data_IF_402218178088
#
_entry.id   IF_402218178088
#
_cell.length_a   1.000
_cell.length_b   1.000
_cell.length_c   1.000
_cell.angle_alpha   90.00
_cell.angle_beta   90.00
_cell.angle_gamma   90.00
#
_symmetry.space_group_name_H-M   'P 1'
#
loop_
_entity.id
_entity.type
_entity.pdbx_description
1 polymer ?
#
# COMPACT_ATOMS: atom_id res chain seq x y z
N UNK A 1 -8.46 -3.03 9.66
CA UNK A 1 -7.87 -1.54 9.39
C UNK A 1 -7.81 -1.17 7.82
N UNK A 2 -8.20 -0.72 7.10
CA UNK A 2 -7.57 -0.85 5.55
C UNK A 2 -6.29 -0.49 5.51
N UNK A 3 -5.39 -1.00 5.16
CA UNK A 3 -4.33 0.10 4.88
C UNK A 3 -4.33 1.67 4.12
N UNK A 4 -4.98 1.81 3.43
CA UNK A 4 -5.37 3.06 2.94
C UNK A 4 -5.40 4.09 3.84
N UNK A 5 -6.07 3.60 5.08
CA UNK A 5 -6.80 4.70 6.04
C UNK A 5 -5.49 5.11 6.75
N UNK A 6 -4.36 3.58 7.39
CA UNK A 6 -2.99 4.25 7.97
C UNK A 6 -2.47 5.37 7.24
N UNK A 7 -2.13 4.97 5.59
CA UNK A 7 -1.38 5.58 5.01
C UNK A 7 -1.80 7.03 4.62
N UNK A 8 -3.37 7.52 4.89
CA UNK A 8 -3.44 8.58 5.34
C UNK A 8 -3.17 9.40 6.56
N UNK A 9 -3.21 8.52 7.73
CA UNK A 9 -2.60 8.60 8.78
C UNK A 9 -1.56 9.10 8.71
N UNK A 10 -0.86 8.44 8.43
CA UNK A 10 0.90 8.57 8.10
C UNK A 10 1.00 10.02 7.41
N UNK A 11 0.08 10.06 6.41
CA UNK A 11 0.94 11.13 5.46
C UNK A 11 0.44 12.40 6.44
N UNK A 12 -0.62 12.79 6.97
CA UNK A 12 -0.87 13.60 7.98
C UNK A 12 -0.01 14.10 9.00
N UNK A 13 0.74 12.73 9.80
CA UNK A 13 1.52 12.95 10.61
C UNK A 13 2.99 13.58 9.91
N UNK A 14 3.49 13.28 8.86
CA UNK A 14 4.43 13.91 7.87
C UNK A 14 4.12 15.43 7.55
N UNK A 15 3.02 15.50 7.08
CA UNK A 15 2.93 17.04 6.88
C UNK A 15 2.46 17.89 7.95
N UNK A 16 2.37 17.08 9.12
CA UNK A 16 2.57 18.01 10.28
C UNK A 16 3.79 18.44 10.24
N UNK A 17 4.72 16.92 10.79
CA UNK A 17 6.38 17.35 11.18
C UNK A 17 6.77 18.33 10.26
N UNK A 18 6.60 17.99 8.94
CA UNK A 18 7.31 19.08 7.76
C UNK A 18 6.91 20.79 8.34
N UNK A 19 5.49 21.11 8.20
CA UNK A 19 5.22 22.20 8.44
C UNK A 19 5.35 22.67 9.95
N UNK A 20 5.76 21.75 10.97
CA UNK A 20 6.57 22.58 12.45
C UNK A 20 7.71 22.54 12.20
N UNK A 21 8.43 22.12 11.16
CA UNK A 21 10.48 22.15 11.39
C UNK A 21 10.60 20.66 12.26
N UNK A 22 9.88 20.00 12.71
CA UNK A 22 10.17 19.13 13.89
C UNK A 22 10.90 17.66 12.66
N UNK A 23 11.34 17.74 11.95
CA UNK A 23 11.75 16.56 11.25
C UNK A 23 13.33 16.75 11.62
N UNK A 24 14.09 15.43 11.26
CA UNK A 24 15.07 15.33 12.20
C UNK A 24 16.65 15.00 11.33
N UNK A 25 15.75 15.78 10.00
CA UNK A 25 16.89 16.32 9.29
C UNK A 25 17.78 15.26 8.14
N UNK A 26 16.96 14.27 8.12
CA UNK A 26 17.82 13.06 7.23
C UNK A 26 16.65 12.61 6.05
N UNK A 27 16.63 12.04 5.11
CA UNK A 27 15.92 11.85 4.15
C UNK A 27 15.82 10.52 4.78
N UNK A 28 14.36 9.76 4.62
CA UNK A 28 13.83 8.47 4.68
C UNK A 28 13.39 7.87 3.55
N UNK A 29 12.96 6.70 3.47
CA UNK A 29 12.77 5.57 2.29
C UNK A 29 13.60 4.91 1.39
N UNK A 30 13.42 4.72 0.46
CA UNK A 30 14.35 3.97 -0.73
C UNK A 30 13.93 4.59 -2.37
N UNK A 31 14.94 3.58 -3.05
CA UNK A 31 15.01 4.11 -4.29
C UNK A 31 13.44 3.46 -5.22
N UNK A 32 12.55 2.61 -4.58
CA UNK A 32 12.11 2.17 -4.70
C UNK A 32 10.47 2.82 -4.54
N UNK A 33 10.66 3.78 -3.40
CA UNK A 33 9.88 4.12 -2.59
C UNK A 33 9.35 5.93 -3.02
N UNK A 34 10.75 6.75 -3.45
CA UNK A 34 10.74 8.05 -3.19
C UNK A 34 11.35 8.21 -1.44
N UNK A 35 12.16 9.66 -1.57
CA UNK A 35 12.77 10.08 -0.31
C UNK A 35 12.05 11.23 0.08
N UNK A 36 11.58 11.07 1.23
CA UNK A 36 10.76 11.42 2.56
C UNK A 36 11.59 12.44 3.65
N UNK A 37 10.81 13.67 4.12
CA UNK A 37 11.93 14.55 4.97
C UNK A 37 11.36 13.72 6.53
N UNK A 38 10.80 12.35 6.89
CA UNK A 38 9.75 12.09 7.79
C UNK A 38 10.05 10.36 7.65
N UNK A 39 10.46 9.74 8.83
CA UNK A 39 10.01 8.13 8.43
C UNK A 39 7.90 8.08 8.40
N UNK A 40 7.33 8.96 8.91
CA UNK A 40 6.36 8.59 8.72
C UNK A 40 5.60 9.19 7.38
N UNK A 41 6.39 9.80 6.81
CA UNK A 41 6.40 10.16 5.39
C UNK A 41 6.32 8.66 4.68
N UNK A 42 8.18 8.34 4.65
CA UNK A 42 8.22 7.10 4.30
C UNK A 42 7.26 5.77 4.67
N UNK A 43 7.04 5.96 5.96
CA UNK A 43 5.98 4.84 6.16
C UNK A 43 4.68 4.87 5.62
N UNK A 44 3.92 5.61 5.28
CA UNK A 44 2.59 6.22 4.84
C UNK A 44 2.49 6.05 2.95
N UNK A 45 3.87 6.33 2.81
CA UNK A 45 4.22 6.02 1.37
C UNK A 45 4.16 4.47 0.97
N UNK A 46 5.20 3.57 1.65
CA UNK A 46 5.15 2.37 1.66
C UNK A 46 3.94 1.53 1.77
N UNK A 47 2.94 1.88 2.67
CA UNK A 47 1.42 1.72 2.76
C UNK A 47 0.69 1.91 1.76
N UNK A 48 0.84 2.61 1.26
CA UNK A 48 -0.28 3.30 -0.25
C UNK A 48 0.48 2.56 -1.21
N UNK A 49 1.80 2.05 -1.49
CA UNK A 49 2.38 1.04 -2.41
C UNK A 49 2.00 -0.50 -2.04
N UNK A 50 1.71 -1.05 -1.12
CA UNK A 50 1.40 -2.38 -0.94
C UNK A 50 0.07 -1.93 -0.96
N UNK A 51 -0.82 -1.12 -0.51
CA UNK A 51 -2.06 -1.30 -1.25
C UNK A 51 -2.53 -0.92 -2.63
N UNK A 52 -2.01 -0.31 -3.38
CA UNK A 52 -1.72 -0.20 -4.71
C UNK A 52 -1.37 -1.41 -5.47
N UNK A 53 -0.09 -2.30 -5.08
CA UNK A 53 -0.20 -3.51 -5.25
C UNK A 53 -1.02 -4.58 -5.00
N UNK A 54 -1.90 -4.15 -3.88
CA UNK A 54 -3.00 -5.06 -3.50
C UNK A 54 -4.10 -5.07 -4.33
N UNK A 55 -4.34 -3.60 -5.19
CA UNK A 55 -5.66 -3.59 -5.70
C UNK A 55 -4.99 -3.91 -7.04
N UNK A 56 -3.93 -4.27 -7.76
CA UNK A 56 -3.69 -4.43 -8.80
C UNK A 56 -3.45 -6.32 -8.81
N UNK A 57 -3.04 -6.82 -8.02
CA UNK A 57 -3.06 -8.22 -7.66
C UNK A 57 -4.43 -8.36 -7.89
N UNK A 58 -5.77 -7.75 -6.83
CA UNK A 58 -7.26 -8.33 -6.88
C UNK A 58 -7.76 -8.11 -8.47
N UNK A 59 -7.70 -7.39 -9.35
CA UNK A 59 -7.41 -7.11 -10.66
C UNK A 59 -7.20 -8.09 -11.54
N UNK A 60 -6.29 -9.05 -11.19
CA UNK A 60 -5.76 -10.00 -12.24
C UNK A 60 -6.52 -10.84 -13.05
N UNK A 61 -6.26 -10.97 -13.86
CA UNK A 61 -7.23 -11.97 -14.64
C UNK A 61 -7.18 -13.62 -14.91
N UNK A 62 -5.96 -13.40 -14.27
CA UNK A 62 -5.43 -15.14 -13.75
C UNK A 62 -5.85 -15.80 -12.86
N UNK A 63 -6.09 -14.92 -11.55
CA UNK A 63 -6.90 -15.16 -10.35
C UNK A 63 -8.00 -15.15 -10.91
N UNK A 64 -8.97 -14.44 -11.66
CA UNK A 64 -10.23 -14.96 -12.08
C UNK A 64 -10.38 -15.94 -12.94
N UNK A 65 -9.41 -16.37 -13.73
CA UNK A 65 -9.57 -17.90 -14.66
C UNK A 65 -9.38 -18.91 -13.77
N UNK A 66 -8.33 -18.74 -12.73
CA UNK A 66 -8.14 -19.76 -11.74
C UNK A 66 -10.14 -20.15 -10.75
N UNK A 67 -10.70 -19.23 -10.83
CA UNK A 67 -11.96 -19.12 -9.72
C UNK A 67 -12.68 -20.20 -10.34
N UNK A 68 -12.90 -19.83 -12.15
CA UNK A 68 -13.65 -19.98 -12.84
C UNK A 68 -13.34 -21.47 -13.13
N UNK A 69 -11.92 -21.84 -13.18
CA UNK A 69 -11.49 -23.68 -13.09
C UNK A 69 -11.93 -24.28 -12.13
N UNK A 70 -11.87 -23.88 -10.75
CA UNK A 70 -12.47 -24.36 -9.29
C UNK A 70 -13.42 -24.27 -9.13
N UNK A 71 -14.36 -23.56 -9.77
CA UNK A 71 -16.33 -23.50 -9.91
C UNK A 71 -16.65 -24.63 -11.07
N UNK A 72 -15.65 -24.86 -11.92
CA UNK A 72 -16.34 -26.25 -13.05
C UNK A 72 -15.76 -27.35 -12.12
N UNK A 73 -14.99 -27.45 -11.60
CA UNK A 73 -14.34 -28.83 -10.35
C UNK A 73 -15.76 -28.68 -9.89
N UNK A 74 -16.13 -27.58 -9.13
CA UNK A 74 -17.18 -28.12 -8.14
C UNK A 74 -18.01 -28.31 -8.72
N UNK A 75 -18.73 -28.10 -9.96
CA UNK A 75 -19.45 -28.77 -10.46
C UNK A 75 -19.86 -29.86 -10.83
N UNK A 76 -18.89 -30.46 -10.82
CA UNK A 76 -18.60 -31.79 -11.55
C UNK A 76 -18.85 -33.02 -10.69
N UNK A 77 -18.62 -32.60 -9.26
CA UNK A 77 -18.84 -33.57 -7.94
C UNK A 77 -20.25 -33.01 -7.50
N UNK A 78 -21.01 -32.08 -8.00
CA UNK A 78 -22.30 -32.16 -7.07
C UNK A 78 -23.21 -33.09 -8.26
#
# INVERSE_FOLDING_TARGET
MHRGQLSLMYAGMNSMAVLSDTTDGYAHGSSALGWYETEHGATGARMFHEMQAGFADANRTDEWAEMVRLQRMWCEVE
#
